data_IF_225652451890
#
_entry.id   IF_225652451890
#
_cell.length_a   1.000
_cell.length_b   1.000
_cell.length_c   1.000
_cell.angle_alpha   90.00
_cell.angle_beta   90.00
_cell.angle_gamma   90.00
#
_symmetry.space_group_name_H-M   'P 1'
#
loop_
_entity.id
_entity.type
_entity.pdbx_description
1 polymer ?
#
# COMPACT_ATOMS: atom_id res chain seq x y z
N UNK A 1 -43.03 4.67 -2.83
CA UNK A 1 -43.44 4.95 -1.22
C UNK A 1 -43.07 3.48 -0.95
N UNK A 2 -43.11 2.31 -1.56
CA UNK A 2 -43.45 1.03 -1.02
C UNK A 2 -41.70 0.51 -1.05
N UNK A 3 -40.93 1.13 -1.72
CA UNK A 3 -39.66 1.00 -1.67
C UNK A 3 -38.98 0.92 -0.88
N UNK A 4 -38.84 2.22 -0.11
CA UNK A 4 -38.01 2.72 0.94
C UNK A 4 -39.13 2.74 2.31
N UNK A 5 -40.29 1.84 2.54
CA UNK A 5 -40.57 1.24 3.27
C UNK A 5 -40.08 -0.06 3.83
N UNK A 6 -39.76 -1.02 2.65
CA UNK A 6 -39.28 -1.91 2.47
C UNK A 6 -37.71 -1.99 2.52
N UNK A 7 -37.12 -0.73 2.29
CA UNK A 7 -35.94 -0.81 3.06
C UNK A 7 -35.51 -0.77 4.28
N UNK A 8 -36.26 0.50 4.75
CA UNK A 8 -35.94 0.37 6.68
C UNK A 8 -36.88 -0.86 7.13
N UNK A 9 -37.60 -1.43 7.19
CA UNK A 9 -38.05 -2.52 7.07
C UNK A 9 -36.97 -3.92 7.01
N UNK A 10 -36.15 -3.83 6.29
CA UNK A 10 -34.93 -4.76 5.77
C UNK A 10 -33.88 -4.26 6.52
N UNK A 11 -33.51 -2.96 6.46
CA UNK A 11 -32.86 -2.81 7.58
C UNK A 11 -32.43 -3.25 9.04
N UNK A 12 -33.88 -2.62 9.25
CA UNK A 12 -33.99 -3.41 10.84
C UNK A 12 -34.09 -4.65 11.20
N UNK A 13 -34.57 -5.57 10.49
CA UNK A 13 -34.50 -7.01 9.89
C UNK A 13 -32.61 -7.70 10.28
N UNK A 14 -31.92 -7.10 9.31
CA UNK A 14 -30.66 -7.05 9.42
C UNK A 14 -29.69 -6.87 10.79
N UNK A 15 -30.20 -5.52 11.24
CA UNK A 15 -29.77 -5.59 12.71
C UNK A 15 -29.85 -6.14 13.45
N UNK A 16 -31.08 -6.46 13.98
CA UNK A 16 -31.83 -7.36 14.75
C UNK A 16 -31.66 -8.90 15.25
N UNK A 17 -30.74 -8.96 13.36
CA UNK A 17 -30.07 -10.39 13.29
C UNK A 17 -28.87 -10.08 13.67
N UNK A 18 -28.01 -8.76 14.30
CA UNK A 18 -26.50 -9.31 14.41
C UNK A 18 -26.35 -9.78 15.75
N UNK A 19 -25.42 -10.16 15.93
CA UNK A 19 -25.26 -10.94 16.87
C UNK A 19 -24.52 -9.99 17.95
N UNK A 20 -24.63 -10.26 19.33
CA UNK A 20 -24.11 -9.28 20.61
C UNK A 20 -22.81 -8.16 20.43
N UNK A 21 -21.80 -8.82 19.76
CA UNK A 21 -21.02 -8.64 19.34
C UNK A 21 -20.88 -7.34 17.99
N UNK A 22 -21.98 -7.33 17.18
CA UNK A 22 -22.32 -6.32 15.91
C UNK A 22 -23.05 -5.58 16.23
N UNK A 23 -23.87 -6.07 17.63
CA UNK A 23 -24.69 -5.08 17.95
C UNK A 23 -23.81 -3.63 18.96
N UNK A 24 -23.02 -4.31 19.14
CA UNK A 24 -22.06 -4.01 20.11
C UNK A 24 -20.89 -2.43 19.63
N UNK A 25 -20.90 -3.17 18.12
CA UNK A 25 -19.87 -2.32 17.16
C UNK A 25 -20.61 -1.26 16.36
N UNK A 26 -22.02 -1.15 16.59
CA UNK A 26 -23.07 -0.45 15.58
C UNK A 26 -23.57 0.86 16.69
N UNK A 27 -23.83 2.20 16.40
CA UNK A 27 -24.01 3.16 16.95
C UNK A 27 -25.58 3.61 15.76
N UNK A 28 -26.94 3.31 16.64
CA UNK A 28 -27.67 4.01 15.20
C UNK A 28 -28.60 4.92 15.78
N UNK A 29 -28.79 6.21 15.33
CA UNK A 29 -29.58 7.53 15.15
C UNK A 29 -31.04 6.71 15.03
N UNK A 30 -31.81 7.55 14.79
CA UNK A 30 -33.19 7.93 13.97
C UNK A 30 -32.57 8.13 12.47
N UNK A 31 -31.74 9.07 12.60
CA UNK A 31 -31.44 9.30 11.03
C UNK A 31 -30.05 8.41 10.26
N UNK A 32 -28.69 8.10 10.93
CA UNK A 32 -27.87 7.73 10.75
C UNK A 32 -27.36 6.47 11.23
N UNK A 33 -26.57 5.54 10.97
CA UNK A 33 -25.88 4.35 10.93
C UNK A 33 -24.43 4.66 11.23
N UNK A 34 -23.73 3.91 12.22
CA UNK A 34 -22.45 3.98 12.14
C UNK A 34 -21.50 2.80 13.17
N UNK A 35 -20.59 3.02 12.99
CA UNK A 35 -19.54 2.27 13.89
C UNK A 35 -20.03 2.95 15.26
N UNK A 36 -19.31 2.17 16.26
CA UNK A 36 -18.91 3.07 17.84
C UNK A 36 -18.02 3.35 18.10
N UNK A 37 -17.71 4.47 18.62
CA UNK A 37 -16.17 4.68 18.97
C UNK A 37 -15.25 3.64 19.36
N UNK A 38 -15.91 2.42 19.74
CA UNK A 38 -14.80 1.58 20.22
C UNK A 38 -14.19 0.18 19.64
N UNK A 39 -14.97 0.53 18.09
CA UNK A 39 -14.40 0.26 17.02
C UNK A 39 -13.30 0.28 16.79
N UNK A 40 -12.48 -0.73 16.57
CA UNK A 40 -10.51 -0.76 15.82
C UNK A 40 -11.04 -0.66 14.28
N UNK A 41 -10.99 0.04 13.72
CA UNK A 41 -11.06 -0.18 11.82
C UNK A 41 -9.27 -0.05 11.71
N UNK A 42 -8.77 -1.51 10.82
CA UNK A 42 -7.58 -1.63 10.18
C UNK A 42 -7.24 -0.54 9.18
N UNK A 43 -8.36 -0.14 8.37
CA UNK A 43 -7.81 0.69 7.59
C UNK A 43 -7.91 2.10 7.75
N UNK A 44 -7.89 2.50 8.75
CA UNK A 44 -8.12 4.07 9.36
C UNK A 44 -6.86 3.83 10.07
N UNK A 45 -6.19 2.99 10.50
CA UNK A 45 -4.92 3.17 11.27
C UNK A 45 -3.70 3.22 9.90
N UNK A 46 -4.12 2.06 9.03
CA UNK A 46 -3.00 1.98 7.83
C UNK A 46 -3.57 3.32 7.11
N UNK A 47 -4.69 4.15 7.28
CA UNK A 47 -4.60 5.47 5.66
C UNK A 47 -3.62 6.61 7.01
N UNK A 48 -3.65 6.68 8.71
CA UNK A 48 -3.38 7.70 9.20
C UNK A 48 -1.74 7.16 9.14
N UNK A 49 -1.13 6.14 9.07
CA UNK A 49 0.38 5.83 9.14
C UNK A 49 0.59 6.10 7.80
N UNK A 50 0.33 5.62 6.85
CA UNK A 50 0.51 6.43 5.41
C UNK A 50 0.45 7.65 5.01
N UNK A 51 -0.10 8.66 5.91
CA UNK A 51 -0.24 10.13 5.62
C UNK A 51 1.38 10.17 6.48
N UNK A 52 1.17 9.77 7.80
CA UNK A 52 2.64 10.14 8.73
C UNK A 52 3.63 9.43 7.83
N UNK A 53 3.33 8.31 7.29
CA UNK A 53 5.03 8.30 6.26
C UNK A 53 5.69 9.30 4.86
N UNK A 54 4.26 10.00 4.70
CA UNK A 54 4.28 10.53 3.58
C UNK A 54 4.61 12.55 4.21
N UNK A 55 4.20 12.54 5.24
CA UNK A 55 4.62 13.94 6.08
C UNK A 55 5.85 14.14 5.96
N UNK A 56 6.83 15.31 6.66
CA UNK A 56 7.85 15.51 6.60
C UNK A 56 8.44 14.57 7.86
N UNK A 57 10.11 14.38 8.16
CA UNK A 57 9.81 13.06 9.15
C UNK A 57 9.86 13.31 10.75
N UNK A 58 9.84 14.53 10.59
CA UNK A 58 9.47 15.20 12.18
C UNK A 58 7.86 14.94 12.32
N UNK A 59 7.33 14.57 11.72
CA UNK A 59 5.54 13.75 12.03
C UNK A 59 5.59 12.15 12.27
N UNK A 60 6.96 11.76 12.09
CA UNK A 60 7.01 10.31 12.29
C UNK A 60 6.81 9.88 13.98
N UNK A 61 6.09 8.70 14.15
CA UNK A 61 6.32 8.63 15.75
C UNK A 61 7.14 7.47 15.67
N UNK A 62 7.49 6.65 17.04
CA UNK A 62 8.49 5.75 17.29
C UNK A 62 7.47 4.79 16.92
N UNK A 63 8.02 3.83 15.56
CA UNK A 63 7.33 2.41 15.40
C UNK A 63 6.32 2.40 14.15
N UNK A 64 6.61 3.71 13.67
CA UNK A 64 5.67 3.90 11.77
C UNK A 64 6.52 3.48 10.92
N UNK A 65 8.38 3.19 11.39
CA UNK A 65 9.09 2.75 10.21
C UNK A 65 9.76 1.50 10.83
N UNK A 66 9.45 0.34 10.37
CA UNK A 66 9.39 -1.15 10.22
C UNK A 66 8.64 -1.96 9.61
N UNK A 67 9.00 -3.53 10.60
CA UNK A 67 8.17 -4.44 9.94
C UNK A 67 6.30 -4.70 10.13
N UNK A 68 6.04 -3.95 10.92
CA UNK A 68 4.95 -3.92 11.18
C UNK A 68 4.31 -2.42 10.12
N UNK A 69 5.20 -1.63 10.15
CA UNK A 69 4.37 -0.58 9.18
C UNK A 69 4.24 -1.15 7.47
N UNK A 70 5.21 -2.66 7.28
CA UNK A 70 5.15 -3.26 5.70
C UNK A 70 3.63 -3.95 5.64
N UNK A 71 3.54 -4.64 6.82
CA UNK A 71 2.18 -5.15 7.13
C UNK A 71 0.69 -4.46 6.85
N UNK A 72 0.79 -3.77 7.35
CA UNK A 72 -0.25 -2.35 7.78
C UNK A 72 -0.74 -1.91 6.41
N UNK A 73 0.53 -2.15 5.80
CA UNK A 73 0.50 -0.85 4.26
C UNK A 73 -0.24 -2.10 2.98
N UNK A 74 0.17 -3.56 3.33
CA UNK A 74 0.54 -4.47 2.16
C UNK A 74 -0.47 -4.63 1.78
N UNK A 75 -1.81 -4.67 2.95
CA UNK A 75 -3.49 -5.10 2.57
C UNK A 75 -4.24 -4.37 1.47
N UNK A 76 -5.30 -5.02 0.71
CA UNK A 76 -5.93 -4.65 -0.40
C UNK A 76 -7.49 -4.23 0.81
N UNK A 77 -8.04 -3.01 0.50
CA UNK A 77 -9.28 -2.63 0.54
C UNK A 77 -10.21 -4.09 0.58
N UNK A 78 -10.91 -4.26 1.18
CA UNK A 78 -12.74 -5.46 0.64
C UNK A 78 -11.86 -6.15 -0.54
N UNK A 79 -10.63 -6.65 -0.48
CA UNK A 79 -10.94 -7.69 -2.17
C UNK A 79 -12.07 -8.82 -2.27
N UNK A 80 -12.16 -9.19 -3.15
CA UNK A 80 -13.92 -9.49 -3.76
C UNK A 80 -15.10 -9.25 -3.83
N UNK A 81 -15.05 -7.38 -3.54
CA UNK A 81 -16.04 -6.75 -3.47
C UNK A 81 -15.83 -5.72 -5.03
N UNK A 82 -17.25 -6.24 -5.31
CA UNK A 82 -17.34 -4.87 -6.80
C UNK A 82 -18.48 -3.93 -6.56
N UNK A 83 -18.72 -3.53 -5.61
CA UNK A 83 -20.08 -2.47 -5.70
C UNK A 83 -18.90 -0.89 -6.17
N UNK A 84 -19.64 -0.56 -6.81
CA UNK A 84 -19.09 1.07 -7.20
C UNK A 84 -18.09 1.78 -6.23
N UNK A 85 -18.75 1.98 -5.44
CA UNK A 85 -18.37 2.87 -4.16
C UNK A 85 -17.01 1.90 -3.90
N UNK A 86 -16.67 0.82 -3.51
CA UNK A 86 -16.20 0.09 -2.75
C UNK A 86 -14.49 -0.02 -4.06
N UNK A 87 -14.37 0.33 -5.29
CA UNK A 87 -13.77 0.21 -6.18
C UNK A 87 -13.06 1.62 -6.23
N UNK A 88 -13.75 2.15 -5.98
CA UNK A 88 -13.42 4.03 -5.91
C UNK A 88 -12.69 4.04 -4.58
N UNK A 89 -12.99 3.76 -3.99
CA UNK A 89 -12.17 3.91 -2.28
C UNK A 89 -11.23 2.75 -2.58
N UNK A 90 -11.23 1.33 -2.78
CA UNK A 90 -9.76 0.82 -3.28
C UNK A 90 -8.77 1.06 -4.43
N UNK A 91 -9.57 2.25 -5.25
CA UNK A 91 -8.16 2.89 -5.64
C UNK A 91 -7.74 3.85 -4.93
N UNK A 92 -8.66 4.74 -4.46
CA UNK A 92 -7.83 6.22 -3.69
C UNK A 92 -7.08 5.21 -2.56
N UNK A 93 -7.10 4.15 -1.92
CA UNK A 93 -6.23 3.34 -1.06
C UNK A 93 -5.16 2.88 -1.53
N UNK A 94 -5.47 2.11 -3.01
CA UNK A 94 -4.10 1.45 -3.63
C UNK A 94 -3.52 3.19 -4.39
N UNK A 95 -3.42 3.88 -4.90
CA UNK A 95 -2.64 4.92 -4.69
C UNK A 95 -1.87 5.67 -3.86
N UNK A 96 -2.58 5.84 -2.04
CA UNK A 96 -2.08 6.27 -1.13
C UNK A 96 -0.80 5.25 -0.65
N UNK A 97 -1.54 3.72 -0.35
CA UNK A 97 -0.72 3.01 -0.03
C UNK A 97 0.70 2.59 -0.72
N UNK A 98 0.91 2.74 -1.90
CA UNK A 98 2.06 2.91 -3.07
C UNK A 98 2.95 4.00 -2.70
N UNK A 99 2.77 4.97 -2.76
CA UNK A 99 3.40 6.29 -2.39
C UNK A 99 3.88 5.74 -0.53
N UNK A 100 3.28 5.64 0.17
CA UNK A 100 3.49 5.44 1.45
C UNK A 100 4.83 4.24 1.59
N UNK A 101 4.03 3.06 1.19
CA UNK A 101 5.67 1.80 1.28
C UNK A 101 6.62 2.72 -0.17
N UNK A 102 6.92 3.18 -1.01
CA UNK A 102 7.76 3.90 -1.35
C UNK A 102 8.70 4.73 -0.34
N UNK A 103 7.84 5.44 0.23
CA UNK A 103 8.73 6.55 1.27
C UNK A 103 9.12 5.63 2.18
N UNK A 104 8.30 4.64 2.96
CA UNK A 104 8.63 4.02 3.98
C UNK A 104 10.26 2.68 3.58
N UNK A 105 10.09 2.21 2.27
CA UNK A 105 11.24 2.03 1.76
C UNK A 105 12.48 2.75 1.59
N UNK A 106 12.23 3.61 1.56
CA UNK A 106 13.43 5.16 0.93
C UNK A 106 13.77 4.94 2.54
N UNK A 107 12.93 5.50 3.77
CA UNK A 107 13.44 5.53 4.92
C UNK A 107 14.22 4.39 5.88
N UNK A 108 13.32 2.79 5.41
CA UNK A 108 14.14 1.64 6.12
C UNK A 108 15.61 1.72 5.56
N UNK A 109 16.05 1.62 4.20
CA UNK A 109 16.98 1.90 3.25
C UNK A 109 18.16 3.09 3.84
N UNK A 110 17.78 4.61 4.52
CA UNK A 110 18.62 5.07 5.25
C UNK A 110 19.09 4.69 6.83
N UNK A 111 18.39 3.99 7.21
CA UNK A 111 18.48 3.50 8.47
C UNK A 111 19.17 2.27 8.33
N UNK A 112 19.62 1.69 7.30
CA UNK A 112 19.99 0.18 6.99
C UNK A 112 19.19 -1.35 7.25
N UNK A 113 18.32 -0.36 7.31
CA UNK A 113 17.41 -1.89 7.96
C UNK A 113 16.49 -2.54 6.21
N UNK A 114 17.82 -3.03 4.96
CA UNK A 114 17.71 -3.37 4.02
C UNK A 114 16.51 -4.81 3.77
N UNK A 115 16.83 -5.52 4.57
CA UNK A 115 15.43 -6.57 4.42
C UNK A 115 13.67 -5.87 4.31
N UNK A 116 13.41 -4.83 5.22
CA UNK A 116 12.16 -4.26 5.70
C UNK A 116 11.97 -3.20 4.63
N UNK A 117 13.42 -2.56 4.18
CA UNK A 117 12.83 -1.49 2.93
C UNK A 117 12.86 -2.58 2.02
N UNK A 118 13.19 -3.63 1.31
CA UNK A 118 12.84 -4.25 0.30
C UNK A 118 11.68 -5.14 0.00
N UNK A 119 11.24 -5.61 1.40
CA UNK A 119 9.82 -6.04 1.43
C UNK A 119 8.97 -4.89 1.08
N UNK A 120 9.27 -3.43 1.77
CA UNK A 120 7.89 -2.66 1.35
C UNK A 120 8.22 -1.56 -0.21
N UNK A 121 9.13 -2.04 -0.69
CA UNK A 121 9.01 -1.89 -2.37
C UNK A 121 8.29 -2.70 -2.55
N UNK A 122 9.01 -4.35 -2.53
CA UNK A 122 8.34 -5.35 -3.12
C UNK A 122 6.43 -5.39 -3.25
N UNK A 123 6.19 -4.73 -2.03
CA UNK A 123 4.69 -4.87 -1.58
C UNK A 123 4.21 -3.49 -2.03
N UNK A 124 4.71 -2.46 -3.00
CA UNK A 124 4.60 -1.83 -3.78
C UNK A 124 4.41 -2.24 -4.99
N UNK A 125 5.71 -2.94 -5.56
CA UNK A 125 5.95 -3.36 -7.16
C UNK A 125 4.28 -4.62 -6.94
N UNK A 126 4.22 -5.40 -5.88
CA UNK A 126 2.78 -6.55 -6.16
C UNK A 126 1.56 -5.48 -6.50
N UNK A 127 1.16 -4.21 -5.41
CA UNK A 127 0.16 -3.67 -5.59
C UNK A 127 0.18 -2.95 -7.41
N UNK A 128 1.20 -2.53 -7.99
CA UNK A 128 1.03 -2.05 -9.42
C UNK A 128 2.32 -2.57 -9.86
N UNK A 129 2.79 -3.81 -10.70
CA UNK A 129 4.01 -4.26 -11.06
C UNK A 129 4.41 -3.43 -12.68
N UNK A 130 3.63 -2.88 -13.12
CA UNK A 130 4.02 -2.22 -14.64
C UNK A 130 4.45 -0.79 -14.01
N UNK A 131 4.50 -0.24 -12.49
CA UNK A 131 4.91 1.30 -12.55
C UNK A 131 6.28 1.09 -11.90
N UNK A 132 7.31 2.03 -12.48
CA UNK A 132 8.36 2.27 -12.46
C UNK A 132 9.41 2.60 -11.26
N UNK A 133 8.46 3.31 -10.42
CA UNK A 133 8.24 4.11 -8.83
C UNK A 133 9.08 2.93 -7.97
N UNK A 134 8.09 1.98 -7.47
CA UNK A 134 8.78 0.84 -6.82
C UNK A 134 9.57 0.07 -7.12
N UNK A 135 10.14 -0.05 -8.17
CA UNK A 135 10.95 -1.31 -9.48
C UNK A 135 12.31 0.04 -8.38
N UNK A 136 11.97 1.15 -8.99
CA UNK A 136 13.75 1.91 -8.73
C UNK A 136 13.60 1.83 -7.48
N UNK A 137 12.90 2.24 -6.63
CA UNK A 137 12.68 1.90 -4.79
C UNK A 137 13.73 0.49 -4.60
N UNK A 138 13.26 -0.64 -4.83
CA UNK A 138 13.89 -1.61 -4.80
C UNK A 138 14.98 -2.13 -5.22
N UNK A 139 15.03 -1.42 -6.43
CA UNK A 139 16.73 -1.76 -6.82
C UNK A 139 17.66 -0.49 -6.25
N UNK A 140 17.32 0.43 -5.55
CA UNK A 140 18.23 1.70 -4.76
C UNK A 140 18.32 1.04 -3.22
N UNK A 141 17.17 -0.41 -3.04
CA UNK A 141 17.56 -1.30 -1.81
C UNK A 141 18.79 -2.16 -1.76
N UNK A 142 18.76 -2.42 -3.09
CA UNK A 142 19.69 -3.36 -3.50
C UNK A 142 21.10 -3.19 -3.56
N UNK A 143 20.98 -1.78 -4.21
CA UNK A 143 22.63 -0.96 -4.27
C UNK A 143 22.87 -0.22 -3.16
N UNK A 144 22.03 -0.09 -2.00
CA UNK A 144 22.74 0.32 -0.81
C UNK A 144 22.98 -0.77 0.27
N UNK A 145 22.18 -2.08 0.22
CA UNK A 145 22.70 -2.97 0.40
C UNK A 145 24.07 -4.11 -0.22
N UNK A 146 24.45 -3.09 -1.20
CA UNK A 146 25.72 -4.03 -1.91
C UNK A 146 25.53 -5.01 -2.49
N UNK A 147 24.25 -5.72 -3.08
CA UNK A 147 23.91 -6.74 -3.63
C UNK A 147 23.14 -5.94 -5.43
N UNK A 148 24.33 -5.62 -5.75
CA UNK A 148 24.52 -5.05 -7.38
C UNK A 148 24.03 -6.22 -7.96
N UNK A 149 24.21 -7.67 -8.11
CA UNK A 149 23.35 -8.86 -8.86
C UNK A 149 22.23 -8.88 -8.42
N UNK A 150 21.05 -8.99 -7.20
CA UNK A 150 19.95 -7.96 -7.86
C UNK A 150 19.16 -7.24 -7.87
N UNK A 151 19.69 -5.95 -7.78
CA UNK A 151 19.37 -4.80 -8.43
C UNK A 151 19.41 -5.19 -10.20
N UNK A 152 20.48 -5.83 -10.82
CA UNK A 152 20.82 -5.84 -11.89
C UNK A 152 19.39 -6.70 -12.16
N UNK A 153 19.59 -8.06 -11.57
CA UNK A 153 17.95 -9.07 -12.59
C UNK A 153 16.82 -8.39 -11.78
N UNK A 154 16.30 -7.08 -11.21
CA UNK A 154 15.36 -6.53 -10.80
C UNK A 154 14.79 -5.85 -11.87
N UNK A 155 16.11 -4.87 -12.24
CA UNK A 155 16.09 -4.04 -13.64
C UNK A 155 15.67 -5.40 -15.31
N UNK A 156 16.26 -6.25 -15.50
CA UNK A 156 16.12 -6.71 -16.60
C UNK A 156 14.77 -7.58 -16.24
N UNK A 157 14.21 -7.95 -15.24
CA UNK A 157 12.94 -8.89 -14.96
C UNK A 157 11.89 -7.38 -15.53
N UNK A 158 12.06 -6.08 -14.92
CA UNK A 158 11.06 -5.01 -15.01
C UNK A 158 11.05 -4.34 -16.50
N UNK A 159 12.50 -5.16 -17.25
CA UNK A 159 12.52 -3.91 -18.68
C UNK A 159 11.60 -5.66 -19.23
N UNK A 160 11.90 -6.70 -19.27
CA UNK A 160 10.55 -7.61 -20.09
C UNK A 160 9.72 -7.94 -19.71
N UNK A 161 8.83 -7.23 -18.32
CA UNK A 161 7.69 -6.91 -18.01
C UNK A 161 6.90 -5.94 -18.88
N UNK A 162 7.64 -5.04 -19.38
CA UNK A 162 7.41 -3.59 -19.61
C UNK A 162 7.80 -4.28 -21.42
N UNK A 163 8.43 -4.39 -21.77
CA UNK A 163 8.11 -5.36 -23.46
C UNK A 163 7.02 -5.98 -23.33
N UNK A 164 6.63 -6.99 -22.56
CA UNK A 164 5.51 -7.60 -23.01
C UNK A 164 4.43 -7.45 -23.00
N UNK A 165 3.72 -6.42 -21.69
CA UNK A 165 2.31 -5.81 -21.46
C UNK A 165 2.85 -4.74 -22.39
N UNK A 166 3.73 -3.70 -22.36
CA UNK A 166 3.15 -2.43 -22.96
C UNK A 166 4.27 -2.09 -24.25
N UNK A 167 5.11 -2.90 -24.55
CA UNK A 167 6.40 -2.77 -25.55
C UNK A 167 7.08 -1.84 -26.08
N UNK A 168 6.87 -1.25 -24.30
CA UNK A 168 8.36 -0.13 -24.34
C UNK A 168 9.25 -0.13 -23.64
N UNK A 169 10.33 0.36 -23.04
CA UNK A 169 11.51 0.52 -22.10
C UNK A 169 11.59 1.19 -21.28
N UNK A 170 11.68 0.52 -20.36
CA UNK A 170 12.14 1.65 -18.80
C UNK A 170 12.63 2.66 -18.88
N UNK A 171 12.31 4.09 -18.28
CA UNK A 171 12.72 5.10 -18.04
C UNK A 171 14.04 5.35 -18.37
N UNK A 172 14.86 6.54 -19.21
CA UNK A 172 16.38 6.96 -18.79
C UNK A 172 17.08 6.79 -17.42
N UNK A 173 15.72 7.74 -16.69
CA UNK A 173 16.13 7.88 -15.47
C UNK A 173 16.74 6.66 -14.84
N UNK A 174 15.63 5.25 -14.92
CA UNK A 174 15.85 4.03 -14.45
C UNK A 174 17.29 3.26 -14.87
N UNK A 175 17.34 3.51 -16.45
CA UNK A 175 18.58 3.10 -16.90
C UNK A 175 19.81 3.90 -16.42
N UNK A 176 19.66 5.32 -16.07
CA UNK A 176 20.49 5.57 -15.46
C UNK A 176 21.22 5.19 -13.54
N UNK A 177 20.30 4.91 -13.09
CA UNK A 177 20.20 4.06 -11.80
C UNK A 177 20.80 2.83 -12.34
N UNK A 178 20.93 2.34 -13.17
CA UNK A 178 21.66 1.12 -12.96
C UNK A 178 22.95 0.98 -14.12
N UNK A 179 23.43 2.31 -14.60
CA UNK A 179 24.44 2.41 -15.20
C UNK A 179 25.36 2.51 -14.30
N UNK A 180 25.49 3.27 -13.93
CA UNK A 180 26.31 3.60 -12.58
C UNK A 180 26.72 2.35 -11.90
N UNK A 181 26.34 1.01 -11.67
CA UNK A 181 26.97 0.30 -11.12
C UNK A 181 28.06 -0.55 -12.03
N UNK A 182 27.92 -0.47 -13.78
CA UNK A 182 28.63 -0.97 -14.53
C UNK A 182 30.39 -0.15 -14.33
N UNK A 183 30.09 1.36 -14.08
CA UNK A 183 31.20 2.25 -14.14
C UNK A 183 31.53 2.07 -12.58
N UNK A 184 31.45 1.40 -11.96
CA UNK A 184 31.94 1.39 -10.22
C UNK A 184 32.26 -0.13 -10.46
N UNK A 185 32.59 -1.06 -11.45
CA UNK A 185 33.87 -1.99 -11.22
C UNK A 185 35.37 -1.46 -11.97
N UNK A 186 36.22 -1.06 -11.22
CA UNK A 186 37.53 -1.40 -10.98
C UNK A 186 38.07 -2.40 -10.43
N UNK A 187 38.54 -3.14 -10.54
CA UNK A 187 39.40 -4.50 -10.61
C UNK A 187 39.41 -5.23 -8.94
#
# INVERSE_FOLDING_TARGET
MSTEEHASSSLRTALARLPDSGRAAVEATARDLGLSGRVTVDIWESRALAHRLLAPESSTQGGDVGAGAVSDLSGELLPDWYDEWVLIEAEDWRQLRLHALEALATRLTARGHYGDAAAAALAAVRAEPLRESPRAALIRVHIAEGNISEALREFARYRELLMVELGVEPTERLHALVADLFDVTPR
#
